data_IF_489001653674
#
_entry.id   IF_489001653674
#
_cell.length_a   1.000
_cell.length_b   1.000
_cell.length_c   1.000
_cell.angle_alpha   90.00
_cell.angle_beta   90.00
_cell.angle_gamma   90.00
#
_symmetry.space_group_name_H-M   'P 1'
#
loop_
_entity.id
_entity.type
_entity.pdbx_description
1 polymer ?
#
# COMPACT_ATOMS: atom_id res chain seq x y z
N UNK A 1 13.88 -17.02 -10.94
CA UNK A 1 13.83 -15.92 -9.74
C UNK A 1 12.90 -16.82 -8.75
N UNK A 2 13.49 -17.02 -7.11
CA UNK A 2 12.57 -17.66 -5.83
C UNK A 2 11.55 -17.07 -5.66
N UNK A 3 10.70 -17.48 -5.52
CA UNK A 3 9.29 -17.23 -5.32
C UNK A 3 9.56 -16.29 -3.92
N UNK A 4 9.46 -15.35 -3.68
CA UNK A 4 9.00 -14.46 -2.43
C UNK A 4 8.25 -14.81 -1.32
N UNK A 5 8.33 -16.20 -0.41
CA UNK A 5 7.36 -16.30 -0.12
C UNK A 5 6.89 -15.26 0.99
N UNK A 6 5.62 -14.85 0.85
CA UNK A 6 5.23 -13.95 2.14
C UNK A 6 4.90 -14.55 3.25
N UNK A 7 4.94 -13.96 4.63
CA UNK A 7 5.13 -14.32 5.93
C UNK A 7 3.46 -15.11 5.95
N UNK A 8 3.22 -16.32 6.58
CA UNK A 8 2.12 -17.07 6.65
C UNK A 8 0.77 -16.17 7.26
N UNK A 9 0.96 -15.32 7.99
CA UNK A 9 0.47 -14.36 8.61
C UNK A 9 -0.25 -13.06 7.53
N UNK A 10 0.46 -13.28 6.13
CA UNK A 10 0.12 -12.10 4.97
C UNK A 10 -0.18 -12.95 4.13
N UNK A 11 -1.56 -12.50 3.60
CA UNK A 11 -2.32 -13.91 2.38
C UNK A 11 -2.80 -12.79 1.14
N UNK A 12 -2.87 -13.17 0.20
CA UNK A 12 -3.87 -12.78 -0.73
C UNK A 12 -5.34 -13.09 -0.48
N UNK A 13 -6.05 -12.45 -0.28
CA UNK A 13 -7.62 -12.70 -0.67
C UNK A 13 -7.65 -12.80 -2.05
N UNK A 14 -8.85 -13.78 -2.58
CA UNK A 14 -9.41 -13.67 -3.44
C UNK A 14 -9.99 -12.64 -4.48
N UNK A 15 -9.68 -12.37 -5.31
CA UNK A 15 -10.22 -11.42 -6.34
C UNK A 15 -11.84 -10.55 -5.73
N UNK A 16 -11.79 -9.69 -5.68
CA UNK A 16 -13.11 -9.16 -5.52
C UNK A 16 -14.15 -9.32 -6.49
N UNK A 17 -15.11 -9.19 -6.65
CA UNK A 17 -16.48 -9.09 -8.32
C UNK A 17 -15.75 -7.77 -8.63
N UNK A 18 -14.98 -6.98 -8.60
CA UNK A 18 -14.10 -5.49 -9.16
C UNK A 18 -12.71 -5.60 -10.08
N UNK A 19 -12.13 -7.39 -9.65
CA UNK A 19 -11.35 -7.15 -10.00
C UNK A 19 -10.14 -7.11 -9.22
N UNK A 20 -10.32 -6.28 -7.94
CA UNK A 20 -9.23 -6.11 -7.10
C UNK A 20 -8.83 -7.18 -6.47
N UNK A 21 -7.24 -7.31 -5.95
CA UNK A 21 -6.41 -8.00 -5.17
C UNK A 21 -6.73 -7.27 -4.35
N UNK A 22 -6.99 -8.32 -2.92
CA UNK A 22 -6.19 -7.76 -1.63
C UNK A 22 -5.48 -8.55 -1.20
N UNK A 23 -4.66 -7.46 -0.27
CA UNK A 23 -3.72 -8.40 1.01
C UNK A 23 -4.03 -7.84 2.42
N UNK A 24 -4.06 -9.08 2.87
CA UNK A 24 -4.40 -8.93 4.30
C UNK A 24 -3.13 -9.33 5.10
N UNK A 25 -3.22 -8.71 6.17
CA UNK A 25 -2.38 -9.36 7.73
C UNK A 25 -3.26 -9.29 8.42
N UNK A 26 -3.39 -11.18 9.17
CA UNK A 26 -4.69 -11.59 9.53
C UNK A 26 -5.61 -11.22 9.37
N UNK A 27 -7.02 -10.04 10.20
CA UNK A 27 -8.51 -9.96 9.59
C UNK A 27 -8.54 -8.73 9.05
N UNK A 28 -7.21 -8.17 8.78
CA UNK A 28 -7.12 -6.27 8.24
C UNK A 28 -6.55 -6.25 6.60
N UNK A 29 -7.30 -5.76 5.73
CA UNK A 29 -6.91 -5.55 5.01
C UNK A 29 -5.81 -4.06 4.80
N UNK A 30 -4.41 -4.38 4.25
CA UNK A 30 -3.22 -3.98 4.49
C UNK A 30 -2.38 -3.39 2.88
N UNK A 31 -3.02 -4.24 2.02
CA UNK A 31 -2.76 -3.43 0.81
C UNK A 31 -3.20 -4.02 0.29
N UNK A 32 -3.49 -3.50 -1.35
CA UNK A 32 -4.37 -4.05 -2.42
C UNK A 32 -4.03 -3.92 -3.34
N UNK A 33 -3.93 -4.56 -4.81
CA UNK A 33 -3.78 -3.78 -6.45
C UNK A 33 -5.41 -3.96 -6.90
N UNK A 34 -5.25 -3.05 -7.77
CA UNK A 34 -6.71 -2.46 -8.49
C UNK A 34 -6.26 -2.25 -10.10
N UNK A 35 -7.27 -2.46 -11.08
CA UNK A 35 -7.03 -2.27 -12.39
C UNK A 35 -7.20 -0.46 -12.25
N UNK A 36 -7.09 0.37 -12.86
CA UNK A 36 -7.22 1.84 -13.01
C UNK A 36 -8.85 1.77 -14.18
N UNK A 37 -9.50 2.53 -14.06
CA UNK A 37 -10.48 3.02 -15.23
C UNK A 37 -9.94 3.68 -16.04
N UNK A 38 -8.42 3.71 -16.14
CA UNK A 38 -8.47 5.17 -17.06
C UNK A 38 -8.07 4.21 -18.39
N UNK A 39 -8.12 5.22 -19.85
CA UNK A 39 -8.10 4.14 -20.89
C UNK A 39 -6.51 3.32 -20.88
N UNK A 40 -5.70 3.89 -20.56
CA UNK A 40 -4.22 3.09 -20.26
C UNK A 40 -4.05 1.87 -19.42
N UNK A 41 -5.39 1.14 -18.95
CA UNK A 41 -5.46 -0.10 -18.52
C UNK A 41 -4.54 -0.43 -17.50
N UNK A 42 -4.07 0.52 -16.69
CA UNK A 42 -2.91 0.49 -15.85
C UNK A 42 -2.95 -0.07 -14.41
N UNK A 43 -2.36 -0.63 -13.71
CA UNK A 43 -2.36 -1.52 -12.11
C UNK A 43 -1.91 -0.51 -11.11
N UNK A 44 -2.74 0.07 -10.28
CA UNK A 44 -2.45 0.51 -9.25
C UNK A 44 -1.98 -0.26 -8.01
N UNK A 45 -0.83 -0.05 -7.60
CA UNK A 45 -0.69 -1.07 -5.93
C UNK A 45 -1.55 0.33 -5.09
N UNK A 46 -1.77 -0.19 -3.63
CA UNK A 46 -2.35 0.81 -2.81
C UNK A 46 -1.52 -0.15 -1.58
N UNK A 47 -0.86 0.60 -0.81
CA UNK A 47 -0.26 0.02 0.52
C UNK A 47 -0.65 0.85 1.36
N UNK A 48 -0.75 0.38 2.90
CA UNK A 48 -0.74 0.89 4.06
C UNK A 48 -2.47 1.13 4.49
N UNK A 49 -3.50 0.15 3.64
CA UNK A 49 -5.23 0.09 3.36
C UNK A 49 -5.59 0.03 4.84
N UNK A 50 -5.54 0.13 5.40
CA UNK A 50 -5.46 -0.64 6.97
C UNK A 50 -5.82 1.13 7.72
N UNK A 51 -4.95 1.61 7.34
CA UNK A 51 -4.71 3.22 8.17
C UNK A 51 -5.88 4.12 7.66
N UNK A 52 -7.01 4.33 7.89
CA UNK A 52 -7.99 5.29 7.78
C UNK A 52 -7.60 7.19 7.37
N UNK A 53 -6.78 6.90 8.46
CA UNK A 53 -6.07 8.66 7.78
C UNK A 53 -5.15 9.02 7.03
N UNK A 54 -4.45 7.99 6.03
CA UNK A 54 -3.62 7.56 4.94
C UNK A 54 -4.21 8.15 4.01
N UNK A 55 -4.37 9.65 3.32
CA UNK A 55 -5.10 9.79 2.03
C UNK A 55 -4.27 8.54 0.67
N UNK A 56 -5.09 7.72 0.69
CA UNK A 56 -5.58 6.61 -0.29
C UNK A 56 -4.49 7.07 -1.81
N UNK A 57 -3.86 7.31 -1.55
CA UNK A 57 -2.63 7.95 -2.84
C UNK A 57 -2.16 6.78 -3.14
N UNK A 58 -2.26 6.36 -4.52
CA UNK A 58 -1.59 4.99 -5.09
C UNK A 58 0.34 4.87 -5.25
N UNK A 59 0.67 4.05 -4.04
CA UNK A 59 1.74 4.01 -3.91
C UNK A 59 2.53 3.34 -5.25
N UNK A 60 2.32 2.77 -6.45
CA UNK A 60 3.11 2.56 -7.49
C UNK A 60 1.94 2.31 -8.95
N UNK A 61 2.03 2.74 -9.55
CA UNK A 61 1.49 2.13 -11.14
C UNK A 61 2.48 1.33 -12.24
N UNK A 62 1.69 0.18 -12.41
CA UNK A 62 2.41 -0.67 -13.10
C UNK A 62 1.25 -1.00 -14.62
N UNK A 63 1.84 -1.65 -15.35
CA UNK A 63 1.23 -1.85 -17.07
C UNK A 63 0.66 -3.85 -16.84
N UNK A 64 1.46 -4.29 -15.74
CA UNK A 64 0.30 -5.57 -15.42
C UNK A 64 0.22 -6.03 -14.03
N UNK A 65 -0.63 -6.41 -13.78
CA UNK A 65 -1.10 -7.26 -12.24
C UNK A 65 -0.19 -8.23 -11.65
N UNK A 66 0.86 -9.08 -12.40
CA UNK A 66 1.94 -9.31 -11.83
C UNK A 66 2.70 -8.99 -11.00
N UNK A 67 3.24 -7.55 -11.71
CA UNK A 67 3.77 -6.81 -11.12
C UNK A 67 3.92 -6.41 -10.35
N UNK A 68 2.69 -5.46 -10.36
CA UNK A 68 1.47 -4.70 -9.04
C UNK A 68 1.64 -5.40 -8.16
N UNK A 69 1.29 -6.98 -8.37
CA UNK A 69 1.52 -7.75 -6.95
C UNK A 69 2.53 -7.98 -6.15
N UNK A 70 3.94 -8.24 -7.31
CA UNK A 70 4.71 -8.66 -6.71
C UNK A 70 6.18 -7.13 -6.32
N UNK A 71 5.37 -6.03 -6.25
CA UNK A 71 5.66 -4.48 -5.60
C UNK A 71 5.00 -5.07 -4.59
N UNK A 72 3.94 -4.94 -4.29
CA UNK A 72 2.78 -5.05 -2.86
C UNK A 72 3.52 -5.97 -2.30
N UNK A 73 4.03 -7.55 -2.42
CA UNK A 73 4.67 -8.40 -2.14
C UNK A 73 5.71 -8.04 -1.21
N UNK A 74 7.12 -7.51 -1.94
CA UNK A 74 7.54 -7.08 -1.52
C UNK A 74 7.65 -5.79 -0.62
N UNK A 75 6.75 -4.73 -0.54
CA UNK A 75 6.91 -3.96 0.17
C UNK A 75 6.28 -4.91 1.92
N UNK A 76 5.23 -5.62 1.23
CA UNK A 76 4.76 -6.18 2.61
C UNK A 76 5.74 -7.02 3.43
N UNK A 77 6.77 -7.87 2.71
CA UNK A 77 8.02 -8.75 3.35
C UNK A 77 8.88 -7.73 4.03
N UNK A 78 9.02 -6.57 2.99
CA UNK A 78 10.03 -5.38 4.02
C UNK A 78 9.37 -4.70 5.09
N UNK A 79 7.84 -5.01 5.56
CA UNK A 79 7.34 -4.48 6.59
C UNK A 79 6.17 -5.24 7.42
N UNK A 80 6.84 -6.74 7.20
CA UNK A 80 5.99 -7.99 7.33
C UNK A 80 5.72 -7.54 9.72
N UNK A 81 6.84 -7.07 10.29
CA UNK A 81 7.05 -6.70 11.80
C UNK A 81 6.19 -5.42 12.00
N UNK A 82 6.01 -4.61 11.15
CA UNK A 82 5.47 -2.96 11.46
C UNK A 82 4.30 -3.75 11.17
N UNK A 83 3.49 -4.26 10.34
CA UNK A 83 2.29 -4.61 9.75
C UNK A 83 1.35 -5.32 10.78
N UNK A 84 2.23 -6.13 10.98
CA UNK A 84 1.73 -6.87 12.68
C UNK A 84 1.07 -6.33 13.75
N UNK A 85 2.34 -5.38 13.84
CA UNK A 85 2.13 -4.45 14.98
C UNK A 85 0.86 -3.17 14.94
N UNK A 86 0.99 -2.92 14.05
CA UNK A 86 -0.08 -1.75 13.31
C UNK A 86 -1.52 -2.80 13.83
N UNK A 87 -1.68 -3.63 12.95
CA UNK A 87 -3.17 -4.81 12.59
C UNK A 87 -2.87 -4.85 14.26
N UNK A 88 -2.65 -5.43 15.05
CA UNK A 88 -2.40 -5.71 16.67
C UNK A 88 -2.68 -5.00 17.52
N UNK A 89 -2.41 -3.37 17.13
CA UNK A 89 -2.24 -2.37 18.80
C UNK A 89 -3.97 -1.49 17.58
N UNK A 90 -4.14 -1.86 16.90
CA UNK A 90 -4.94 -1.17 15.76
C UNK A 90 -4.82 0.63 15.78
N UNK A 91 -3.19 0.88 15.97
CA UNK A 91 -2.61 2.01 15.59
C UNK A 91 -1.54 1.93 14.79
N UNK A 92 -1.31 3.11 14.01
CA UNK A 92 0.14 2.88 13.05
C UNK A 92 0.73 3.36 14.25
N UNK A 93 2.44 2.84 14.37
CA UNK A 93 2.94 3.38 14.95
C UNK A 93 3.73 4.53 14.23
N UNK A 94 3.22 5.73 14.84
CA UNK A 94 3.45 7.25 14.10
C UNK A 94 5.19 6.95 13.96
N UNK A 95 5.80 6.84 12.98
CA UNK A 95 7.11 6.94 12.63
C UNK A 95 6.76 8.65 12.93
N UNK A 96 7.38 9.23 14.34
CA UNK A 96 7.30 10.50 14.66
C UNK A 96 8.74 10.68 13.91
N UNK A 97 8.41 11.70 12.96
CA UNK A 97 9.49 12.20 11.80
C UNK A 97 8.84 11.60 10.88
N UNK A 98 8.58 12.77 10.26
CA UNK A 98 8.35 13.68 9.13
C UNK A 98 7.07 14.33 8.98
N UNK A 99 7.01 15.79 9.79
CA UNK A 99 5.98 16.49 9.83
C UNK A 99 7.14 18.03 8.65
N UNK A 100 5.88 17.87 7.30
CA UNK A 100 6.91 18.51 6.86
C UNK A 100 7.13 19.56 6.78
N UNK A 101 8.84 20.76 7.14
CA UNK A 101 9.17 21.52 7.91
C UNK A 101 8.14 22.57 7.00
N UNK A 102 8.00 23.96 7.81
CA UNK A 102 7.94 25.31 7.15
C UNK A 102 8.05 25.56 6.06
N UNK A 103 9.70 25.23 5.72
CA UNK A 103 10.01 25.24 4.26
C UNK A 103 9.47 24.54 3.16
N UNK A 104 9.24 23.04 3.44
CA UNK A 104 8.68 21.83 2.77
C UNK A 104 7.28 23.00 2.31
N UNK A 105 5.91 23.53 3.33
CA UNK A 105 4.90 24.10 3.13
C UNK A 105 5.33 25.51 2.43
N UNK A 106 6.19 26.04 2.14
CA UNK A 106 6.58 27.27 2.02
C UNK A 106 6.50 27.00 0.12
N UNK A 107 7.37 26.19 0.11
CA UNK A 107 7.11 25.63 -1.34
C UNK A 107 6.95 25.23 -1.96
N UNK A 108 5.51 24.44 -1.26
CA UNK A 108 4.35 23.45 -2.04
C UNK A 108 3.46 24.94 -2.05
N UNK A 109 3.80 25.72 -1.40
CA UNK A 109 3.10 27.50 -1.76
C UNK A 109 3.30 28.19 -2.91
N UNK A 110 4.41 28.34 -3.02
CA UNK A 110 5.30 28.78 -4.37
C UNK A 110 4.96 28.25 -5.55
N UNK A 111 5.17 27.05 -5.40
CA UNK A 111 4.64 26.02 -6.64
C UNK A 111 2.81 25.99 -7.45
N UNK A 112 1.81 26.80 -6.29
CA UNK A 112 0.70 26.53 -6.82
C UNK A 112 0.25 28.22 -7.34
N UNK A 113 1.21 28.88 -7.45
CA UNK A 113 0.53 30.51 -7.49
C UNK A 113 -0.10 31.66 -6.48
#
# INVERSE_FOLDING_TARGET
>A
MPAMALPDDIAWDPPDQWGRDWLRCGRKIVAGVSNTVFEDGRWIARVNRHDENTASYPHAYFRNRGAARRSVERWACAHAERLRREVATGAREKRVGVQPSREEKRLARQMRG
#
